data_IF_389630561981
#
_entry.id   IF_389630561981
#
_cell.length_a   1.000
_cell.length_b   1.000
_cell.length_c   1.000
_cell.angle_alpha   90.00
_cell.angle_beta   90.00
_cell.angle_gamma   90.00
#
_symmetry.space_group_name_H-M   'P 1'
#
loop_
_entity.id
_entity.type
_entity.pdbx_description
1 polymer ?
#
# COMPACT_ATOMS: atom_id res chain seq x y z
N UNK A 1 -46.99 23.94 22.86
CA UNK A 1 -47.89 22.69 22.58
C UNK A 1 -46.97 22.21 21.77
N UNK A 2 -46.05 21.33 20.92
CA UNK A 2 -45.83 21.23 20.15
C UNK A 2 -44.75 21.60 19.01
N UNK A 3 -43.84 21.37 18.49
CA UNK A 3 -42.75 20.24 18.13
C UNK A 3 -41.73 20.23 18.33
N UNK A 4 -40.66 19.55 19.22
CA UNK A 4 -39.61 19.56 18.34
C UNK A 4 -39.03 18.76 16.97
N UNK A 5 -38.01 19.76 16.31
CA UNK A 5 -37.04 18.50 15.32
C UNK A 5 -36.01 19.52 15.22
N UNK A 6 -34.97 18.13 16.26
CA UNK A 6 -33.98 17.98 16.04
C UNK A 6 -32.72 18.03 14.60
N UNK A 7 -32.11 18.70 13.91
CA UNK A 7 -31.73 18.53 13.09
C UNK A 7 -30.03 17.92 13.35
N UNK A 8 -29.88 17.12 12.52
CA UNK A 8 -28.81 16.05 12.96
C UNK A 8 -27.58 16.38 12.66
N UNK A 9 -26.38 16.96 13.63
CA UNK A 9 -25.41 16.48 13.41
C UNK A 9 -24.43 15.98 12.71
N UNK A 10 -23.93 16.53 11.70
CA UNK A 10 -23.54 15.28 10.68
C UNK A 10 -22.29 14.94 10.87
N UNK A 11 -22.42 13.70 11.41
CA UNK A 11 -20.97 13.13 11.87
C UNK A 11 -19.78 13.31 11.02
N UNK A 12 -18.72 14.06 11.46
CA UNK A 12 -17.60 13.87 10.78
C UNK A 12 -17.15 12.64 10.45
N UNK A 13 -16.97 11.70 9.79
CA UNK A 13 -16.19 10.42 10.10
C UNK A 13 -14.80 10.74 10.20
N UNK A 14 -14.75 10.51 11.68
CA UNK A 14 -13.10 10.83 12.37
C UNK A 14 -12.92 9.85 11.85
N UNK A 15 -11.18 9.73 11.12
CA UNK A 15 -10.69 8.35 10.52
C UNK A 15 -9.87 7.74 12.28
N UNK A 16 -11.01 6.94 12.43
CA UNK A 16 -10.32 6.17 13.77
C UNK A 16 -8.79 6.05 13.44
N UNK A 17 -7.63 6.17 14.37
CA UNK A 17 -6.24 5.56 13.68
C UNK A 17 -6.84 3.51 14.07
N UNK A 18 -6.63 2.72 13.25
CA UNK A 18 -6.29 1.51 13.20
C UNK A 18 -5.85 1.31 14.20
N UNK A 19 -6.51 0.24 14.95
CA UNK A 19 -5.97 -0.43 16.42
C UNK A 19 -4.83 -1.17 16.68
N UNK A 20 -3.80 -1.05 17.64
CA UNK A 20 -2.79 -1.87 17.21
C UNK A 20 -2.93 -3.45 16.64
N UNK A 21 -3.83 -4.13 16.84
CA UNK A 21 -4.32 -5.32 16.20
C UNK A 21 -4.70 -4.98 15.12
N UNK A 22 -5.10 -4.25 14.41
CA UNK A 22 -5.80 -3.83 12.94
C UNK A 22 -4.17 -3.50 11.75
N UNK A 23 -3.33 -2.80 12.57
CA UNK A 23 -1.89 -2.52 12.09
C UNK A 23 -1.29 -3.60 12.22
N UNK A 24 -1.10 -4.93 12.71
CA UNK A 24 -0.68 -5.64 13.38
C UNK A 24 -0.65 -6.67 11.83
N UNK A 25 -2.17 -6.86 12.00
CA UNK A 25 -2.95 -7.90 10.72
C UNK A 25 -2.37 -7.52 9.29
N UNK A 26 -2.73 -6.01 9.19
CA UNK A 26 -2.38 -5.48 7.92
C UNK A 26 -0.58 -5.48 7.44
N UNK A 27 -0.11 -5.95 8.33
CA UNK A 27 1.76 -6.20 8.21
C UNK A 27 1.45 -7.81 7.48
N UNK A 28 0.97 -8.17 8.03
CA UNK A 28 0.98 -9.62 8.18
C UNK A 28 0.38 -9.91 6.33
N UNK A 29 -0.60 -9.42 5.76
CA UNK A 29 -1.38 -9.81 4.65
C UNK A 29 -0.05 -8.66 3.17
N UNK A 30 0.46 -8.15 3.66
CA UNK A 30 1.36 -7.20 2.82
C UNK A 30 2.96 -8.05 3.05
N UNK A 31 3.46 -8.48 1.52
CA UNK A 31 4.29 -9.51 1.11
C UNK A 31 5.68 -8.70 1.45
N UNK A 32 6.54 -9.51 2.10
CA UNK A 32 7.78 -9.21 2.93
C UNK A 32 9.10 -9.92 1.51
N UNK A 33 8.57 -9.97 0.85
CA UNK A 33 9.69 -10.52 -0.58
C UNK A 33 9.10 -10.36 -1.77
N UNK A 34 9.59 -9.84 -2.82
CA UNK A 34 9.60 -9.88 -4.26
C UNK A 34 8.73 -10.84 -4.60
N UNK A 35 9.15 -12.22 -4.02
CA UNK A 35 8.20 -13.19 -4.73
C UNK A 35 7.25 -14.31 -3.97
N UNK A 36 6.90 -13.00 -2.86
CA UNK A 36 5.47 -13.51 -2.52
C UNK A 36 4.40 -12.26 -2.98
N UNK A 37 4.67 -11.34 -3.83
CA UNK A 37 3.68 -10.61 -4.69
C UNK A 37 2.91 -11.39 -5.36
N UNK A 38 1.64 -11.51 -5.21
CA UNK A 38 0.78 -12.17 -6.34
C UNK A 38 0.53 -11.43 -7.39
N UNK A 39 0.60 -11.94 -9.03
CA UNK A 39 0.43 -11.30 -10.21
C UNK A 39 1.93 -10.59 -10.65
N UNK A 40 1.60 -9.73 -11.31
CA UNK A 40 2.88 -8.64 -11.85
C UNK A 40 3.91 -9.10 -11.90
N UNK A 41 3.74 -10.51 -13.14
CA UNK A 41 5.25 -11.08 -13.45
C UNK A 41 5.91 -10.47 -13.99
N UNK A 42 5.93 -9.51 -15.10
CA UNK A 42 6.52 -8.26 -15.83
C UNK A 42 7.47 -7.72 -14.73
N UNK A 43 6.45 -6.80 -14.16
CA UNK A 43 7.36 -6.00 -13.31
C UNK A 43 8.17 -6.66 -12.48
N UNK A 44 7.77 -7.78 -11.66
CA UNK A 44 8.96 -8.75 -10.85
C UNK A 44 9.97 -8.90 -11.30
N UNK A 45 9.86 -9.72 -12.58
CA UNK A 45 11.20 -10.08 -13.56
C UNK A 45 11.69 -8.92 -13.65
N UNK A 46 11.46 -7.68 -14.29
CA UNK A 46 12.07 -6.53 -14.56
C UNK A 46 12.81 -6.04 -13.40
N UNK A 47 12.62 -5.41 -12.18
CA UNK A 47 12.81 -5.61 -10.93
C UNK A 47 13.94 -6.53 -10.58
N UNK A 48 13.48 -7.97 -10.54
CA UNK A 48 14.68 -8.57 -10.63
C UNK A 48 15.84 -8.60 -11.05
N UNK A 49 15.83 -8.59 -12.33
CA UNK A 49 16.62 -8.10 -13.23
C UNK A 49 17.35 -6.73 -13.18
N UNK A 50 16.80 -5.77 -12.73
CA UNK A 50 17.13 -4.09 -12.53
C UNK A 50 18.36 -4.55 -11.00
N UNK A 51 17.93 -5.16 -10.34
CA UNK A 51 18.46 -5.73 -8.93
C UNK A 51 19.81 -6.11 -9.22
N UNK A 52 19.47 -7.36 -9.57
CA UNK A 52 20.88 -8.30 -10.29
C UNK A 52 21.16 -7.49 -10.94
N UNK A 53 21.45 -6.60 -11.83
CA UNK A 53 22.40 -6.14 -12.42
C UNK A 53 23.07 -5.17 -11.64
N UNK A 54 22.51 -4.17 -10.87
CA UNK A 54 23.19 -3.32 -9.69
C UNK A 54 24.15 -3.70 -8.43
N UNK A 55 23.44 -4.99 -8.43
CA UNK A 55 24.22 -6.13 -7.28
C UNK A 55 25.55 -6.32 -8.04
N UNK A 56 25.88 -7.26 -9.41
CA UNK A 56 26.66 -6.99 -9.57
C UNK A 56 27.92 -6.23 -10.03
N UNK A 57 27.30 -5.42 -10.42
CA UNK A 57 28.35 -3.87 -10.36
C UNK A 57 28.60 -3.17 -9.32
N UNK A 58 28.32 -3.55 -8.38
CA UNK A 58 28.13 -3.35 -6.76
C UNK A 58 28.00 -1.60 -6.27
N UNK A 59 26.89 -1.48 -7.30
CA UNK A 59 25.95 0.06 -7.73
C UNK A 59 24.57 -0.13 -6.85
N UNK A 60 24.21 1.17 -6.54
CA UNK A 60 22.63 1.25 -6.21
C UNK A 60 21.98 0.91 -7.15
N UNK A 61 20.88 0.65 -6.61
CA UNK A 61 20.28 0.73 -8.36
C UNK A 61 19.63 2.22 -8.88
N UNK A 62 19.15 1.63 -10.30
CA UNK A 62 18.52 3.38 -10.46
C UNK A 62 17.40 3.86 -10.38
N UNK A 63 16.97 4.89 -10.00
CA UNK A 63 15.56 5.53 -9.53
C UNK A 63 14.36 4.68 -10.60
N UNK A 64 13.69 4.51 -9.76
CA UNK A 64 12.18 3.29 -10.62
C UNK A 64 11.36 4.37 -10.06
N UNK A 65 10.19 4.85 -11.33
CA UNK A 65 9.13 5.34 -11.26
C UNK A 65 8.05 4.57 -11.26
N UNK A 66 7.07 4.33 -10.11
CA UNK A 66 6.09 3.63 -9.78
C UNK A 66 4.13 4.29 -10.44
N UNK A 67 3.92 4.29 -11.08
CA UNK A 67 3.05 4.89 -11.93
C UNK A 67 1.21 4.10 -12.01
N UNK A 68 0.14 4.23 -12.19
CA UNK A 68 -0.64 4.35 -12.53
C UNK A 68 -2.03 4.25 -11.41
N UNK A 69 -3.36 3.98 -11.62
CA UNK A 69 -4.51 3.73 -11.05
C UNK A 69 -4.31 3.53 -9.66
N UNK A 70 -5.33 3.92 -8.36
CA UNK A 70 -4.98 3.75 -7.15
C UNK A 70 -5.36 2.34 -6.86
N UNK A 71 -5.22 1.92 -6.03
CA UNK A 71 -5.34 0.22 -5.65
C UNK A 71 -4.41 -0.51 -6.13
N UNK A 72 -3.54 -0.37 -7.03
CA UNK A 72 -2.52 -1.27 -7.36
C UNK A 72 -1.06 -1.64 -6.93
N UNK A 73 -1.26 -1.58 -5.65
CA UNK A 73 -0.03 -2.29 -4.94
C UNK A 73 1.27 -0.79 -5.56
N UNK A 74 1.25 0.35 -5.85
CA UNK A 74 2.54 0.30 -6.24
C UNK A 74 3.30 0.59 -4.81
N UNK A 75 2.96 0.48 -3.46
CA UNK A 75 3.26 0.88 -2.03
C UNK A 75 3.11 -0.04 -1.35
#
# INVERSE_FOLDING_TARGET
MIESTSKPKKKKKLIESPSEEAVELEQNIRPGSLEEMIGRDLEKKTLRMMIDSAKKRKEVIDHILFYGPPGLGKT
#
